data_IF_427745372923
#
_entry.id   IF_427745372923
#
_cell.length_a   1.000
_cell.length_b   1.000
_cell.length_c   1.000
_cell.angle_alpha   90.00
_cell.angle_beta   90.00
_cell.angle_gamma   90.00
#
_symmetry.space_group_name_H-M   'P 1'
#
loop_
_entity.id
_entity.type
_entity.pdbx_description
1 polymer ?
#
# COMPACT_ATOMS: atom_id res chain seq x y z
N UNK A 1 1.70 7.95 -1.36
CA UNK A 1 0.95 7.91 0.69
C UNK A 1 1.83 8.78 1.10
N UNK A 2 1.17 9.58 1.92
CA UNK A 2 1.51 10.12 2.92
C UNK A 2 1.42 9.21 4.54
N UNK A 3 2.38 9.63 5.76
CA UNK A 3 3.25 8.98 6.00
C UNK A 3 1.91 8.41 7.25
N UNK A 4 0.53 8.87 7.32
CA UNK A 4 -0.81 8.36 8.07
C UNK A 4 -1.22 7.54 7.32
N UNK A 5 -0.80 7.46 6.02
CA UNK A 5 -1.88 5.96 5.25
C UNK A 5 -0.80 4.72 5.17
N UNK A 6 0.48 4.73 5.19
CA UNK A 6 1.11 3.49 5.62
C UNK A 6 0.49 2.69 5.86
N UNK A 7 0.46 3.29 6.85
CA UNK A 7 0.22 1.66 8.53
C UNK A 7 -1.21 1.29 7.65
N UNK A 8 -2.37 1.92 7.38
CA UNK A 8 -3.65 1.54 6.75
C UNK A 8 -3.35 0.50 5.59
N UNK A 9 -2.91 1.14 4.51
CA UNK A 9 -2.18 0.49 3.63
C UNK A 9 -1.69 -1.13 4.10
N UNK A 10 -0.38 -0.70 4.74
CA UNK A 10 0.26 -2.00 5.11
C UNK A 10 -0.76 -3.07 6.17
N UNK A 11 -1.76 -3.17 6.67
CA UNK A 11 -2.89 -3.74 7.44
C UNK A 11 -3.73 -4.49 6.20
N UNK A 12 -4.13 -3.35 5.40
CA UNK A 12 -4.93 -4.34 4.23
C UNK A 12 -4.62 -5.13 3.61
N UNK A 13 -3.10 -4.83 2.86
CA UNK A 13 -2.11 -5.68 2.32
C UNK A 13 -2.16 -7.16 2.60
N UNK A 14 -1.53 -6.95 4.24
CA UNK A 14 -1.28 -8.31 5.21
C UNK A 14 -2.65 -8.86 5.31
N UNK A 15 -3.33 -8.31 5.82
CA UNK A 15 -4.82 -9.01 6.13
C UNK A 15 -5.55 -9.66 5.12
N UNK A 16 -5.16 -9.02 3.86
CA UNK A 16 -5.32 -10.25 2.34
C UNK A 16 -4.49 -11.08 2.07
N UNK A 17 -3.46 -11.37 2.88
CA UNK A 17 -2.27 -12.42 2.47
C UNK A 17 -1.34 -11.69 1.70
N UNK A 18 -0.94 -10.18 1.15
CA UNK A 18 0.01 -9.80 -0.12
C UNK A 18 1.33 -9.15 1.17
N UNK A 19 2.46 -10.06 0.61
CA UNK A 19 3.47 -9.46 1.59
C UNK A 19 3.96 -8.06 1.28
N UNK A 20 4.53 -7.54 2.17
CA UNK A 20 5.10 -6.01 1.81
C UNK A 20 6.69 -6.34 2.10
N UNK A 21 7.13 -5.94 0.56
CA UNK A 21 8.80 -6.02 0.11
C UNK A 21 9.40 -4.57 0.09
N UNK A 22 8.91 -3.62 0.10
CA UNK A 22 9.74 -2.46 0.50
C UNK A 22 8.74 -0.98 0.82
N UNK A 23 9.27 -0.46 1.86
CA UNK A 23 8.72 1.21 1.50
C UNK A 23 9.71 2.01 1.71
N UNK A 24 9.48 3.11 1.09
CA UNK A 24 10.40 4.45 0.49
C UNK A 24 10.11 5.35 0.29
N UNK A 25 10.77 6.41 -0.13
CA UNK A 25 10.90 7.70 -0.83
C UNK A 25 11.77 7.70 -1.82
N UNK A 26 11.63 8.97 -2.78
CA UNK A 26 12.67 9.07 -3.58
C UNK A 26 12.91 11.04 -3.83
N UNK A 27 11.72 11.47 -2.68
CA UNK A 27 12.02 13.24 -2.63
C UNK A 27 13.16 13.31 -1.88
N UNK A 28 13.59 14.19 -1.93
CA UNK A 28 14.80 14.99 -0.59
C UNK A 28 13.85 15.90 0.13
N UNK A 29 13.17 17.20 -0.79
CA UNK A 29 12.44 18.19 -0.20
C UNK A 29 10.88 18.06 -0.50
N UNK A 30 10.22 16.94 -0.69
CA UNK A 30 8.68 16.92 -1.17
C UNK A 30 8.06 16.91 -0.04
N UNK A 31 7.18 18.20 -0.46
CA UNK A 31 6.17 18.10 0.69
C UNK A 31 4.40 18.22 0.78
N UNK A 32 3.89 17.32 1.06
CA UNK A 32 4.52 16.36 2.15
C UNK A 32 4.78 15.31 1.37
N UNK A 33 5.54 14.79 2.43
CA UNK A 33 6.96 13.39 2.44
C UNK A 33 6.14 12.39 1.54
N UNK A 34 6.46 12.26 0.25
CA UNK A 34 5.46 10.65 -0.54
C UNK A 34 6.58 9.15 0.21
N UNK A 35 5.59 8.51 0.41
CA UNK A 35 6.06 6.86 0.56
C UNK A 35 5.69 6.10 -0.54
N UNK A 36 5.86 5.47 -1.56
CA UNK A 36 5.87 4.28 -2.01
C UNK A 36 6.39 2.55 -1.34
N UNK A 37 5.69 2.21 -1.91
CA UNK A 37 5.76 0.74 -1.07
C UNK A 37 5.53 -0.28 -2.90
N UNK A 38 6.39 -1.36 -2.19
CA UNK A 38 6.33 -2.75 -2.96
C UNK A 38 6.12 -3.76 -2.27
N UNK A 39 4.96 -4.78 -3.23
CA UNK A 39 4.60 -6.08 -2.35
C UNK A 39 4.21 -6.78 -3.02
N UNK A 40 4.63 -7.64 -2.79
CA UNK A 40 4.07 -9.40 -3.99
C UNK A 40 2.94 -10.44 -3.05
N UNK A 41 2.63 -11.00 -4.46
CA UNK A 41 1.58 -12.41 -3.24
C UNK A 41 1.80 -13.02 -4.45
N UNK A 42 1.37 -14.49 -4.79
CA UNK A 42 0.68 -15.19 -5.75
C UNK A 42 -0.69 -15.82 -5.19
N UNK A 43 -1.41 -15.63 -5.34
CA UNK A 43 -3.08 -15.77 -5.20
C UNK A 43 -4.19 -15.91 -6.67
N UNK A 44 -5.11 -16.50 -5.95
CA UNK A 44 -6.42 -16.40 -6.90
C UNK A 44 -6.28 -14.80 -7.68
N UNK A 45 -6.34 -14.48 -8.74
CA UNK A 45 -6.73 -13.06 -9.25
C UNK A 45 -8.07 -12.17 -8.48
N UNK A 46 -8.71 -12.70 -8.55
CA UNK A 46 -9.71 -11.98 -7.82
C UNK A 46 -9.84 -11.78 -6.58
N UNK A 47 -9.05 -12.51 -5.54
CA UNK A 47 -8.91 -12.29 -4.59
C UNK A 47 -7.85 -11.67 -3.88
N UNK A 48 -6.57 -11.46 -4.67
CA UNK A 48 -5.90 -10.15 -5.11
C UNK A 48 -6.56 -8.69 -5.48
N UNK A 49 -7.35 -8.79 -6.56
CA UNK A 49 -8.08 -7.60 -7.01
C UNK A 49 -8.62 -7.28 -5.90
N UNK A 50 -9.26 -7.72 -5.01
CA UNK A 50 -10.37 -7.44 -4.21
C UNK A 50 -9.58 -6.53 -2.96
N UNK A 51 -8.45 -7.48 -2.66
CA UNK A 51 -7.45 -7.44 -1.21
C UNK A 51 -7.05 -5.52 -1.79
N UNK A 52 -6.19 -5.81 -3.03
CA UNK A 52 -5.51 -4.45 -3.63
C UNK A 52 -6.67 -3.37 -3.71
N UNK A 53 -7.88 -3.38 -4.22
CA UNK A 53 -8.90 -2.39 -4.04
C UNK A 53 -8.91 -2.13 -2.65
N UNK A 54 -9.29 -3.12 -1.63
CA UNK A 54 -8.90 -2.35 0.04
C UNK A 54 -8.22 -1.78 0.24
N UNK A 55 -6.69 -1.98 -0.11
CA UNK A 55 -5.47 -1.24 0.32
C UNK A 55 -5.64 0.16 -0.88
N UNK A 56 -5.93 0.07 -1.29
CA UNK A 56 -6.12 1.47 -2.15
C UNK A 56 -7.15 2.93 -1.67
N UNK A 57 -8.61 1.75 -1.16
CA UNK A 57 -9.72 2.68 -0.65
C UNK A 57 -9.31 2.94 1.27
N UNK A 58 -8.27 2.36 1.41
CA UNK A 58 -6.97 3.13 2.75
C UNK A 58 -6.15 4.24 2.18
N UNK A 59 -6.47 4.70 1.59
CA UNK A 59 -5.38 5.68 0.68
C UNK A 59 -6.39 7.03 0.67
N UNK A 60 -6.78 8.22 1.00
CA UNK A 60 -7.28 8.99 0.77
C UNK A 60 -7.32 9.45 -0.57
N UNK A 61 -7.31 8.98 -1.49
CA UNK A 61 -7.64 9.12 -2.94
C UNK A 61 -8.83 8.48 -2.81
N UNK A 62 -9.92 9.14 -3.34
CA UNK A 62 -11.34 9.04 -3.75
C UNK A 62 -11.35 8.81 -5.73
#
# INVERSE_FOLDING_TARGET
>A
MTAAEVQDVVQALRGGGIDIVAIHNHGFDEQPRLFYMHFWAENDAVALARTLRAAVDATAAR
#
